data_IF_097421428734
#
_entry.id   IF_097421428734
#
_cell.length_a   1.000
_cell.length_b   1.000
_cell.length_c   1.000
_cell.angle_alpha   90.00
_cell.angle_beta   90.00
_cell.angle_gamma   90.00
#
_symmetry.space_group_name_H-M   'P 1'
#
loop_
_entity.id
_entity.type
_entity.pdbx_description
1 polymer ?
#
# COMPACT_ATOMS: atom_id res chain seq x y z
N UNK A 1 -18.94 7.73 -51.09
CA UNK A 1 -19.79 7.62 -49.52
C UNK A 1 -19.26 6.72 -48.61
N UNK A 2 -19.25 5.03 -49.34
CA UNK A 2 -19.11 3.52 -48.42
C UNK A 2 -17.83 3.49 -47.79
N UNK A 3 -17.03 4.17 -48.11
CA UNK A 3 -15.34 4.75 -47.65
C UNK A 3 -14.85 5.68 -46.49
N UNK A 4 -15.84 7.04 -46.77
CA UNK A 4 -15.50 8.22 -46.06
C UNK A 4 -16.34 8.11 -45.01
N UNK A 5 -17.53 8.32 -45.02
CA UNK A 5 -17.97 7.86 -43.70
C UNK A 5 -17.18 6.97 -42.16
N UNK A 6 -17.09 5.71 -42.76
CA UNK A 6 -16.28 4.79 -41.63
C UNK A 6 -14.81 5.42 -41.65
N UNK A 7 -13.92 5.96 -42.37
CA UNK A 7 -12.62 6.70 -41.81
C UNK A 7 -12.47 7.79 -41.08
N UNK A 8 -13.42 8.84 -41.63
CA UNK A 8 -14.41 10.16 -40.65
C UNK A 8 -14.76 9.81 -38.77
N UNK A 9 -15.18 8.50 -39.24
CA UNK A 9 -15.75 7.82 -37.86
C UNK A 9 -14.69 7.46 -37.19
N UNK A 10 -13.63 6.51 -37.60
CA UNK A 10 -12.51 6.00 -37.47
C UNK A 10 -11.77 7.46 -36.44
N UNK A 11 -11.27 8.41 -37.35
CA UNK A 11 -10.50 9.67 -37.07
C UNK A 11 -11.29 10.43 -35.39
N UNK A 12 -12.57 10.18 -35.92
CA UNK A 12 -13.05 11.17 -34.58
C UNK A 12 -12.71 10.47 -33.23
N UNK A 13 -13.56 9.01 -33.57
CA UNK A 13 -13.10 8.33 -32.25
C UNK A 13 -11.32 8.00 -31.91
N UNK A 14 -10.65 8.24 -32.46
CA UNK A 14 -9.37 8.04 -32.24
C UNK A 14 -8.73 9.55 -31.50
N UNK A 15 -9.30 10.59 -32.46
CA UNK A 15 -9.31 11.85 -31.45
C UNK A 15 -9.65 12.09 -30.49
N UNK A 16 -11.03 11.31 -30.19
CA UNK A 16 -11.71 11.70 -28.65
C UNK A 16 -11.13 10.54 -27.73
N UNK A 17 -10.34 9.08 -28.51
CA UNK A 17 -9.75 8.52 -27.46
C UNK A 17 -8.42 8.50 -26.88
N UNK A 18 -7.64 9.81 -28.00
CA UNK A 18 -6.40 10.36 -27.50
C UNK A 18 -7.08 11.10 -26.44
N UNK A 19 -7.76 12.54 -26.69
CA UNK A 19 -8.13 13.10 -25.89
C UNK A 19 -8.21 12.49 -24.16
N UNK A 20 -9.31 11.70 -24.18
CA UNK A 20 -9.70 11.06 -22.88
C UNK A 20 -8.18 10.41 -22.35
N UNK A 21 -7.59 9.49 -22.83
CA UNK A 21 -6.47 9.56 -22.40
C UNK A 21 -5.66 9.97 -21.88
N UNK A 22 -5.44 11.18 -22.31
CA UNK A 22 -4.71 12.13 -22.11
C UNK A 22 -4.95 12.40 -20.91
N UNK A 23 -6.63 13.16 -20.27
CA UNK A 23 -7.10 13.70 -19.41
C UNK A 23 -6.83 12.91 -18.31
N UNK A 24 -7.17 10.75 -18.40
CA UNK A 24 -6.80 10.27 -17.57
C UNK A 24 -5.52 9.98 -17.14
N UNK A 25 -4.31 9.99 -18.00
CA UNK A 25 -3.29 9.54 -17.48
C UNK A 25 -2.65 10.78 -16.68
N UNK A 26 -3.33 12.34 -16.70
CA UNK A 26 -2.80 12.99 -16.28
C UNK A 26 -3.18 12.96 -14.71
N UNK A 27 -4.68 12.82 -14.43
CA UNK A 27 -5.03 12.38 -13.17
C UNK A 27 -4.64 11.03 -12.64
N UNK A 28 -4.14 10.33 -13.24
CA UNK A 28 -3.09 9.30 -12.54
C UNK A 28 -1.73 9.82 -12.25
N UNK A 29 -1.31 10.72 -12.84
CA UNK A 29 0.14 11.69 -12.19
C UNK A 29 -0.22 12.18 -11.04
N UNK A 30 -1.20 12.88 -11.05
CA UNK A 30 -1.80 13.52 -10.37
C UNK A 30 -2.16 12.59 -8.35
N UNK A 31 -2.83 11.56 -8.93
CA UNK A 31 -2.59 10.80 -7.70
C UNK A 31 -1.73 9.88 -7.18
N UNK A 32 -0.70 10.08 -7.86
CA UNK A 32 0.86 9.13 -8.03
C UNK A 32 1.24 10.38 -6.84
N UNK A 33 1.37 11.73 -7.35
CA UNK A 33 2.07 12.42 -6.76
C UNK A 33 1.57 12.99 -5.30
N UNK A 34 0.24 12.71 -5.25
CA UNK A 34 -0.62 12.62 -4.02
C UNK A 34 -0.37 11.74 -2.97
N UNK A 35 0.46 10.36 -3.14
CA UNK A 35 0.54 9.38 -2.96
C UNK A 35 2.01 9.64 -2.21
N UNK A 36 2.89 9.99 -3.09
CA UNK A 36 4.75 10.32 -2.90
C UNK A 36 4.63 10.63 -2.02
N UNK A 37 4.07 11.92 -2.44
CA UNK A 37 4.08 13.17 -1.08
C UNK A 37 2.80 13.71 -0.03
N UNK A 38 3.29 12.25 0.32
CA UNK A 38 2.68 12.44 1.79
C UNK A 38 3.05 12.39 3.00
N UNK A 39 2.82 13.40 3.92
CA UNK A 39 3.94 13.27 5.26
C UNK A 39 4.60 12.67 5.62
N UNK A 40 5.72 12.26 5.80
CA UNK A 40 6.31 11.04 6.62
C UNK A 40 6.38 11.04 8.19
N UNK A 41 5.90 9.96 9.15
CA UNK A 41 6.08 9.91 9.69
C UNK A 41 7.35 9.29 10.62
N UNK A 42 8.15 9.64 10.49
CA UNK A 42 9.78 9.55 10.92
C UNK A 42 9.85 9.49 12.81
N UNK A 43 10.68 8.67 12.51
CA UNK A 43 11.06 8.38 14.08
C UNK A 43 9.91 7.94 15.24
N UNK A 44 8.86 6.83 14.63
CA UNK A 44 7.83 6.01 15.35
C UNK A 44 8.01 4.72 15.02
N UNK A 45 7.92 4.06 16.20
CA UNK A 45 7.46 2.33 15.75
C UNK A 45 6.59 2.18 15.03
N UNK A 46 6.36 1.41 14.25
CA UNK A 46 4.64 1.22 13.60
C UNK A 46 4.86 -0.22 13.40
N UNK A 47 3.49 -0.62 13.90
CA UNK A 47 3.19 -2.24 13.47
C UNK A 47 2.06 -1.80 12.11
N UNK A 48 2.57 -2.53 11.08
CA UNK A 48 2.20 -2.63 10.13
C UNK A 48 1.21 -4.28 10.35
N UNK A 49 -0.07 -3.51 9.77
CA UNK A 49 -1.63 -4.93 9.71
C UNK A 49 -1.75 -4.82 8.24
N UNK A 50 -1.54 -6.55 7.80
CA UNK A 50 -2.07 -6.36 6.29
C UNK A 50 -3.21 -7.44 6.53
N UNK A 51 -4.15 -6.72 6.22
CA UNK A 51 -5.46 -7.62 6.61
C UNK A 51 -5.93 -9.08 5.54
N UNK A 52 -6.36 -9.63 6.38
CA UNK A 52 -7.02 -10.89 5.17
C UNK A 52 -8.06 -12.02 6.18
N UNK A 53 -8.75 -12.28 5.82
CA UNK A 53 -10.07 -13.50 6.31
C UNK A 53 -9.83 -15.14 6.03
N UNK A 54 -8.74 -15.36 5.48
CA UNK A 54 -9.06 -16.98 5.51
C UNK A 54 -7.38 -17.39 5.72
N UNK A 55 -6.54 -16.48 5.13
CA UNK A 55 -5.13 -16.60 5.05
C UNK A 55 -4.34 -15.73 6.59
N UNK A 56 -5.16 -15.66 7.55
CA UNK A 56 -5.09 -14.50 8.77
C UNK A 56 -4.39 -13.08 8.03
N UNK A 57 -4.21 -12.23 9.13
CA UNK A 57 -3.67 -10.76 9.04
C UNK A 57 -2.33 -11.05 9.26
N UNK A 58 -1.61 -10.34 8.77
CA UNK A 58 -0.24 -10.35 8.70
C UNK A 58 0.32 -8.97 9.50
N UNK A 59 1.32 -9.50 10.64
CA UNK A 59 1.63 -8.11 11.44
C UNK A 59 2.99 -7.92 10.94
N UNK A 60 3.86 -6.81 10.80
CA UNK A 60 5.21 -6.69 11.18
C UNK A 60 5.83 -5.61 11.62
N UNK A 61 6.27 -5.38 12.99
CA UNK A 61 6.54 -4.34 13.33
C UNK A 61 8.00 -4.14 13.02
N UNK A 62 8.04 -2.48 13.06
CA UNK A 62 9.40 -1.58 12.41
C UNK A 62 9.88 -1.03 13.42
N UNK A 63 10.74 -0.71 13.18
CA UNK A 63 11.51 0.58 14.82
C UNK A 63 11.68 1.71 13.55
N UNK A 64 12.18 2.31 14.85
CA UNK A 64 11.92 4.41 13.95
C UNK A 64 12.84 4.24 12.80
N UNK A 65 14.00 3.49 12.59
CA UNK A 65 14.56 3.43 11.18
C UNK A 65 14.19 2.25 9.81
N UNK A 66 12.90 1.69 10.69
CA UNK A 66 12.40 1.24 9.08
C UNK A 66 12.68 0.04 9.77
N UNK A 67 13.84 -0.93 10.83
CA UNK A 67 14.51 -2.08 10.18
C UNK A 67 12.90 -3.02 11.71
N UNK A 68 12.66 -3.98 10.43
CA UNK A 68 11.93 -5.01 10.90
C UNK A 68 12.38 -5.98 12.59
N UNK A 69 11.73 -5.93 13.84
CA UNK A 69 11.41 -6.67 14.50
C UNK A 69 10.79 -7.63 14.88
N UNK A 70 9.95 -8.01 14.29
CA UNK A 70 8.96 -8.72 14.76
C UNK A 70 8.01 -9.09 13.57
N UNK A 71 7.63 -9.90 13.00
CA UNK A 71 6.37 -10.74 11.97
C UNK A 71 5.83 -11.99 12.70
N UNK A 72 4.04 -11.59 12.80
CA UNK A 72 3.35 -12.31 13.57
C UNK A 72 2.02 -12.78 12.33
N UNK A 73 1.53 -13.34 12.42
CA UNK A 73 -0.08 -14.01 11.88
C UNK A 73 -0.81 -14.21 12.65
N UNK A 74 -2.10 -13.23 12.72
CA UNK A 74 -3.65 -14.21 13.89
C UNK A 74 -4.75 -13.85 12.53
N UNK A 75 -5.14 -14.45 13.59
CA UNK A 75 -6.59 -14.60 12.49
C UNK A 75 -7.99 -13.58 13.33
N UNK A 76 -8.15 -12.55 13.81
CA UNK A 76 -9.40 -12.26 14.14
C UNK A 76 -10.98 -12.38 13.46
N UNK A 77 -10.73 -12.65 12.18
CA UNK A 77 -11.71 -12.45 11.07
C UNK A 77 -12.83 -13.67 10.96
N UNK A 78 -13.74 -14.33 10.56
CA UNK A 78 -14.16 -15.61 10.18
C UNK A 78 -13.48 -15.75 8.32
N UNK A 79 -13.34 -16.81 8.22
CA UNK A 79 -14.06 -18.40 9.07
C UNK A 79 -13.10 -19.05 9.99
N UNK A 80 -11.97 -18.06 10.55
CA UNK A 80 -11.21 -18.78 11.39
C UNK A 80 -12.25 -18.89 12.97
N UNK A 81 -11.43 -20.23 13.22
CA UNK A 81 -12.23 -20.71 14.65
C UNK A 81 -12.13 -19.88 16.14
N UNK A 82 -13.45 -20.10 16.12
CA UNK A 82 -13.35 -19.14 17.53
C UNK A 82 -12.11 -19.10 18.39
N UNK A 83 -11.71 -20.38 18.79
CA UNK A 83 -10.27 -19.98 19.57
C UNK A 83 -9.04 -19.21 19.40
N UNK A 84 -9.11 -19.44 17.77
CA UNK A 84 -7.89 -18.13 17.07
C UNK A 84 -8.53 -16.59 17.22
N UNK A 85 -9.73 -16.42 17.02
CA UNK A 85 -10.21 -15.05 17.26
C UNK A 85 -9.89 -14.46 18.53
N UNK A 86 -10.14 -15.40 19.27
CA UNK A 86 -9.97 -14.73 20.34
C UNK A 86 -8.98 -14.67 20.82
N UNK A 87 -7.97 -15.75 20.61
CA UNK A 87 -6.20 -15.39 20.62
C UNK A 87 -5.66 -14.24 20.35
N UNK A 88 -5.95 -13.73 18.74
CA UNK A 88 -6.04 -12.91 18.51
C UNK A 88 -5.63 -11.11 18.94
N UNK A 89 -6.61 -11.29 19.88
CA UNK A 89 -6.49 -10.02 20.95
C UNK A 89 -5.35 -9.78 21.70
N UNK A 90 -5.42 -10.79 22.18
CA UNK A 90 -3.86 -10.82 23.52
C UNK A 90 -2.86 -10.88 22.90
N UNK A 91 -2.59 -11.84 21.55
CA UNK A 91 -1.39 -11.67 20.67
C UNK A 91 -1.43 -10.34 20.17
N UNK A 92 -1.94 -9.49 20.07
CA UNK A 92 -1.92 -8.10 19.04
C UNK A 92 -1.43 -7.14 20.34
N UNK A 93 -1.99 -7.31 21.62
CA UNK A 93 -1.52 -6.25 22.63
C UNK A 93 0.22 -6.55 23.29
N UNK A 94 0.19 -8.06 22.76
CA UNK A 94 1.30 -8.84 23.69
C UNK A 94 2.42 -7.56 22.33
N UNK A 95 2.58 -7.55 21.10
CA UNK A 95 3.19 -7.18 20.18
C UNK A 95 3.20 -5.64 19.79
N UNK A 96 2.15 -4.97 20.70
CA UNK A 96 2.34 -3.43 21.11
C UNK A 96 2.41 -3.09 21.80
N UNK A 97 2.76 -3.77 23.41
CA UNK A 97 3.61 -3.57 24.36
C UNK A 97 4.91 -3.79 24.31
N UNK A 98 5.16 -5.13 24.02
CA UNK A 98 6.41 -5.32 24.29
C UNK A 98 7.37 -4.47 22.69
N UNK A 99 6.97 -4.25 21.96
CA UNK A 99 7.80 -3.09 20.89
C UNK A 99 7.29 -1.60 21.60
N UNK A 100 6.86 -1.39 22.24
CA UNK A 100 5.85 0.05 22.60
C UNK A 100 5.96 1.10 20.87
N UNK A 101 4.76 0.18 20.38
CA UNK A 101 4.05 0.46 19.28
C UNK A 101 3.93 1.97 19.41
N UNK A 102 3.87 3.24 18.45
CA UNK A 102 3.57 3.99 18.56
C UNK A 102 1.96 4.22 18.20
N UNK A 103 2.14 3.42 16.49
CA UNK A 103 1.50 3.59 15.51
C UNK A 103 0.96 2.11 15.10
N UNK A 104 -0.37 2.19 14.37
CA UNK A 104 -0.80 1.13 13.74
C UNK A 104 -1.34 1.33 11.98
N UNK A 105 -0.05 0.83 11.08
CA UNK A 105 -0.43 1.30 9.46
C UNK A 105 -1.54 0.02 9.31
N UNK A 106 -3.18 0.56 8.94
CA UNK A 106 -3.92 -0.68 8.73
C UNK A 106 -3.86 -0.75 7.31
N UNK A 107 -3.66 -1.74 6.14
CA UNK A 107 -3.99 -1.65 5.20
C UNK A 107 -5.39 -1.76 4.78
N UNK A 108 -5.58 -0.87 3.19
CA UNK A 108 -7.07 -0.55 2.93
C UNK A 108 -7.71 -1.60 2.25
N UNK A 109 -7.36 -2.68 1.86
CA UNK A 109 -7.80 -4.03 0.74
C UNK A 109 -8.81 -4.48 1.86
N UNK A 110 -8.93 -5.51 1.49
CA UNK A 110 -9.73 -7.18 1.74
C UNK A 110 -9.82 -7.13 3.08
N UNK A 111 -10.95 -6.74 3.86
CA UNK A 111 -11.20 -7.05 5.16
C UNK A 111 -10.22 -5.60 6.33
N UNK A 112 -10.29 -4.59 5.35
CA UNK A 112 -9.80 -3.42 5.95
C UNK A 112 -10.43 -2.53 7.12
N UNK A 113 -11.77 -2.74 6.99
CA UNK A 113 -13.43 -2.16 7.95
C UNK A 113 -13.14 -3.05 9.24
N UNK A 114 -13.15 -4.33 8.85
CA UNK A 114 -12.55 -5.53 10.25
C UNK A 114 -11.82 -5.07 11.17
N UNK A 115 -10.80 -5.32 10.54
CA UNK A 115 -9.68 -5.06 10.80
C UNK A 115 -9.35 -3.71 11.59
N UNK A 116 -10.04 -2.64 11.24
CA UNK A 116 -10.17 -1.41 11.66
C UNK A 116 -10.45 -1.68 13.41
N UNK A 117 -12.22 -2.09 12.68
CA UNK A 117 -12.79 -2.23 14.50
C UNK A 117 -11.92 -3.13 15.38
N UNK A 118 -11.56 -4.20 14.78
CA UNK A 118 -10.68 -5.28 16.15
C UNK A 118 -9.60 -4.10 16.34
N UNK A 119 -8.69 -3.52 15.79
CA UNK A 119 -7.41 -2.55 15.83
C UNK A 119 -7.79 -1.35 17.28
N UNK A 120 -9.28 -0.92 16.24
CA UNK A 120 -9.59 0.14 17.27
C UNK A 120 -10.29 0.32 18.80
N UNK A 121 -10.63 -1.43 19.14
CA UNK A 121 -11.34 -2.34 19.83
C UNK A 121 -10.22 -2.25 20.74
N UNK A 122 -9.40 -3.35 20.54
CA UNK A 122 -8.23 -3.89 21.45
C UNK A 122 -7.16 -2.27 22.10
N UNK A 123 -6.83 -1.33 20.85
CA UNK A 123 -6.01 -0.45 21.72
C UNK A 123 -6.74 0.03 22.55
N UNK A 124 -7.33 0.09 23.25
CA UNK A 124 -8.18 0.37 24.32
C UNK A 124 -7.69 -0.02 25.91
N UNK A 125 -6.99 -1.47 25.80
CA UNK A 125 -6.49 -1.92 26.18
C UNK A 125 -4.85 -2.16 26.40
N UNK A 126 -4.53 -1.02 25.47
CA UNK A 126 -2.92 -0.83 25.37
C UNK A 126 -2.27 -0.77 26.67
N UNK A 127 -0.77 -0.64 26.85
CA UNK A 127 -0.18 0.01 28.31
C UNK A 127 0.06 1.77 28.01
N UNK A 128 -0.06 1.92 26.99
CA UNK A 128 0.56 3.20 26.21
C UNK A 128 -0.41 3.90 24.78
N UNK A 129 -0.09 4.98 25.17
CA UNK A 129 -1.18 5.48 23.91
C UNK A 129 -0.18 5.23 22.36
N UNK A 130 -1.53 4.22 21.65
CA UNK A 130 -0.85 4.01 20.13
C UNK A 130 -2.40 4.45 19.86
N UNK A 131 -1.79 4.57 18.62
CA UNK A 131 -2.94 5.61 17.15
C UNK A 131 -2.97 4.70 15.88
N UNK A 132 -4.06 4.50 15.03
CA UNK A 132 -4.28 3.93 14.18
C UNK A 132 -4.07 4.90 12.92
N UNK A 133 -3.64 4.41 12.08
CA UNK A 133 -3.72 4.56 10.45
C UNK A 133 -4.16 4.12 9.44
N UNK A 134 -5.01 4.03 8.25
CA UNK A 134 -5.39 3.45 7.37
C UNK A 134 -4.60 3.79 5.68
N UNK A 135 -3.94 2.90 5.46
CA UNK A 135 -2.90 3.14 4.23
C UNK A 135 -3.32 2.30 3.21
N UNK A 136 -2.78 3.12 1.99
CA UNK A 136 -3.13 2.22 0.90
C UNK A 136 -1.86 1.16 0.86
N UNK A 137 -2.73 0.30 0.19
CA UNK A 137 -1.72 -1.43 0.56
C UNK A 137 -1.31 -1.34 -1.18
N UNK A 138 -2.26 -0.95 -2.08
CA UNK A 138 -1.79 -1.22 -3.75
C UNK A 138 -0.43 -0.82 -3.86
N UNK A 139 -0.01 -1.69 -4.83
CA UNK A 139 1.65 -2.18 -5.20
C UNK A 139 2.12 -3.16 -3.86
N UNK A 140 1.57 -2.95 -2.81
CA UNK A 140 2.11 -3.80 -1.62
C UNK A 140 2.42 -5.42 -1.78
N UNK A 141 1.69 -5.95 -2.60
CA UNK A 141 1.62 -7.71 -3.40
C UNK A 141 2.92 -7.56 -4.47
N UNK A 142 2.97 -6.13 -5.26
CA UNK A 142 3.75 -5.72 -6.41
C UNK A 142 5.39 -6.17 -5.92
N UNK A 143 5.12 -5.21 -4.62
CA UNK A 143 6.86 -5.45 -3.92
C UNK A 143 7.06 -6.56 -3.40
N UNK A 144 6.40 -7.34 -2.71
CA UNK A 144 6.74 -8.45 -1.69
C UNK A 144 6.60 -9.47 -2.62
N UNK A 145 6.53 -9.84 -4.29
CA UNK A 145 6.65 -10.69 -4.52
C UNK A 145 7.44 -10.34 -5.37
N UNK A 146 8.19 -8.93 -5.55
CA UNK A 146 9.24 -8.72 -6.27
C UNK A 146 11.08 -9.43 -5.57
N UNK A 147 11.96 -8.88 -6.58
CA UNK A 147 13.42 -9.23 -6.13
C UNK A 147 13.95 -8.47 -5.41
N UNK A 148 13.43 -7.10 -5.40
CA UNK A 148 14.09 -6.26 -4.47
C UNK A 148 13.46 -6.90 -2.92
N UNK A 149 12.15 -7.10 -2.73
CA UNK A 149 11.93 -7.67 -1.42
C UNK A 149 12.39 -8.75 -1.07
N UNK A 150 12.67 -10.17 -2.05
CA UNK A 150 13.34 -10.96 -1.82
C UNK A 150 14.60 -10.78 -1.49
N UNK A 151 15.49 -9.75 -2.03
CA UNK A 151 16.84 -9.32 -1.55
C UNK A 151 16.95 -9.12 0.20
N UNK A 152 15.92 -7.82 0.43
CA UNK A 152 15.54 -7.31 1.63
C UNK A 152 15.67 -8.26 2.25
N UNK A 153 14.69 -9.39 2.55
CA UNK A 153 14.00 -10.04 3.20
C UNK A 153 13.69 -11.53 2.97
N UNK A 154 14.89 -12.54 2.33
CA UNK A 154 14.86 -13.53 1.99
C UNK A 154 14.21 -14.82 2.72
N UNK A 155 14.11 -14.46 4.33
CA UNK A 155 13.87 -15.41 5.21
C UNK A 155 12.31 -15.34 5.51
N UNK A 156 11.18 -14.12 4.60
CA UNK A 156 10.05 -13.82 4.76
C UNK A 156 9.13 -14.23 3.74
N UNK A 157 8.07 -15.03 4.09
CA UNK A 157 7.14 -15.37 3.06
C UNK A 157 6.85 -14.01 1.98
N UNK A 158 6.20 -14.57 1.43
CA UNK A 158 5.09 -13.05 0.55
C UNK A 158 4.59 -12.08 1.05
N UNK A 159 3.77 -12.69 1.62
CA UNK A 159 2.77 -11.91 2.67
C UNK A 159 2.85 -11.51 3.81
N UNK A 160 4.08 -12.13 4.36
CA UNK A 160 4.69 -11.04 5.58
C UNK A 160 5.48 -9.81 4.88
N UNK A 161 6.28 -9.91 3.99
CA UNK A 161 6.90 -8.84 3.25
C UNK A 161 5.86 -7.36 2.84
N UNK A 162 4.60 -8.20 2.66
CA UNK A 162 3.52 -6.91 2.27
C UNK A 162 3.20 -6.16 3.61
N UNK A 163 3.03 -6.67 4.87
CA UNK A 163 2.88 -6.40 6.26
C UNK A 163 3.81 -5.35 6.46
N UNK A 164 5.32 -5.36 5.99
CA UNK A 164 6.67 -4.37 6.62
C UNK A 164 6.40 -3.20 5.49
N UNK A 165 6.18 -3.83 4.45
CA UNK A 165 5.80 -2.35 3.37
C UNK A 165 4.91 -1.39 4.03
N UNK A 166 3.62 -1.98 4.27
CA UNK A 166 2.58 -1.18 4.97
C UNK A 166 3.22 -0.37 6.08
N UNK A 167 3.99 -0.80 6.84
CA UNK A 167 4.74 -0.44 8.25
C UNK A 167 5.39 1.06 7.44
N UNK A 168 6.11 0.70 6.53
CA UNK A 168 7.04 2.06 6.09
C UNK A 168 6.47 2.68 5.51
N UNK A 169 5.49 2.57 4.65
CA UNK A 169 4.31 3.72 3.71
C UNK A 169 4.44 4.71 4.81
N UNK A 170 3.83 4.07 5.98
CA UNK A 170 3.64 4.94 7.06
C UNK A 170 4.51 6.10 7.37
N UNK A 171 5.97 5.25 7.77
CA UNK A 171 6.75 5.84 8.26
C UNK A 171 7.57 6.89 6.94
N UNK A 172 7.62 6.31 5.79
CA UNK A 172 7.99 7.26 4.61
C UNK A 172 7.31 6.90 3.07
N UNK A 173 6.40 7.41 2.69
CA UNK A 173 5.53 7.09 1.65
C UNK A 173 6.30 7.06 0.52
N UNK A 174 7.43 7.88 0.15
CA UNK A 174 7.81 8.06 -0.70
C UNK A 174 9.00 6.88 -0.84
N UNK A 175 10.23 6.88 0.21
CA UNK A 175 10.89 5.83 0.00
C UNK A 175 10.74 4.36 -0.29
N UNK A 176 9.48 4.10 0.39
CA UNK A 176 8.41 2.50 0.57
C UNK A 176 8.18 2.59 -1.24
N UNK A 177 7.47 3.52 -1.94
CA UNK A 177 6.32 3.46 -2.78
C UNK A 177 7.58 3.73 -3.79
N UNK A 178 8.64 3.86 -3.94
CA UNK A 178 9.69 4.05 -5.14
C UNK A 178 10.54 2.75 -5.51
N UNK A 179 10.17 1.66 -4.58
CA UNK A 179 10.53 0.58 -4.71
C UNK A 179 9.76 -0.35 -5.98
N UNK A 180 8.51 0.36 -6.39
CA UNK A 180 7.64 -0.16 -6.65
C UNK A 180 7.53 -0.17 -8.38
N UNK A 181 6.94 -0.51 -9.39
CA UNK A 181 6.77 -0.02 -10.56
C UNK A 181 5.61 1.01 -10.43
N UNK A 182 6.07 2.02 -10.94
CA UNK A 182 4.67 3.15 -10.43
C UNK A 182 3.25 2.81 -11.31
N UNK A 183 3.28 1.94 -12.17
CA UNK A 183 2.31 1.39 -12.84
C UNK A 183 1.17 0.31 -12.23
N UNK A 184 2.06 -0.11 -11.04
CA UNK A 184 1.82 -1.09 -9.98
C UNK A 184 0.75 -0.39 -8.84
N UNK A 185 1.52 0.89 -8.41
CA UNK A 185 1.15 1.60 -7.29
C UNK A 185 -0.59 1.77 -7.29
N UNK A 186 -1.01 1.29 -7.69
CA UNK A 186 -2.81 1.63 -8.64
C UNK A 186 -3.17 2.89 -8.21
N UNK A 187 -2.44 3.64 -9.57
CA UNK A 187 -3.13 5.21 -9.68
C UNK A 187 -4.48 5.72 -10.29
N UNK A 188 -5.23 4.57 -10.62
CA UNK A 188 -6.46 4.59 -10.65
C UNK A 188 -7.70 3.65 -11.49
N UNK A 189 -8.78 4.02 -11.61
CA UNK A 189 -9.61 2.57 -12.63
C UNK A 189 -9.03 3.20 -13.66
N UNK A 190 -9.30 2.31 -14.47
CA UNK A 190 -8.68 2.06 -16.06
C UNK A 190 -7.68 2.19 -16.45
N UNK A 191 -6.86 2.24 -15.69
CA UNK A 191 -5.13 2.74 -15.68
C UNK A 191 -4.85 1.63 -17.21
N UNK A 192 -5.79 0.52 -16.91
CA UNK A 192 -4.84 -0.60 -17.88
C UNK A 192 -5.44 -0.44 -19.46
N UNK A 193 -6.47 0.56 -19.60
CA UNK A 193 -7.40 0.84 -20.72
C UNK A 193 -6.88 1.59 -21.49
N UNK A 194 -5.79 2.34 -20.81
CA UNK A 194 -4.98 3.52 -21.58
C UNK A 194 -3.98 3.43 -22.61
N UNK A 195 -2.99 4.21 -23.17
CA UNK A 195 -2.18 4.03 -23.59
C UNK A 195 -0.52 3.52 -22.70
N UNK A 196 -0.58 2.59 -22.41
CA UNK A 196 0.33 2.19 -21.70
C UNK A 196 2.11 2.81 -21.62
N UNK A 197 2.22 2.97 -23.03
CA UNK A 197 3.73 3.95 -23.30
C UNK A 197 3.61 5.06 -22.58
N UNK A 198 2.19 5.99 -22.58
CA UNK A 198 2.40 7.20 -22.39
C UNK A 198 2.31 6.80 -20.65
N UNK A 199 1.47 6.33 -20.44
CA UNK A 199 1.20 6.33 -18.46
C UNK A 199 2.35 6.02 -17.93
N UNK A 200 3.75 5.26 -18.81
CA UNK A 200 4.56 4.78 -17.77
C UNK A 200 5.75 6.43 -18.22
N UNK A 201 5.55 6.75 -18.88
CA UNK A 201 6.48 7.95 -19.20
C UNK A 201 5.59 9.19 -18.14
N UNK A 202 4.58 9.30 -18.51
CA UNK A 202 4.21 10.05 -16.96
C UNK A 202 4.30 10.28 -15.75
N UNK A 203 4.14 8.27 -15.18
CA UNK A 203 4.08 8.25 -14.05
C UNK A 203 6.33 8.25 -13.61
N UNK A 204 6.64 8.04 -14.64
CA UNK A 204 8.27 7.73 -14.22
C UNK A 204 8.32 9.57 -14.15
N UNK A 205 8.21 10.62 -14.59
CA UNK A 205 8.22 12.12 -14.84
C UNK A 205 8.04 12.28 -13.25
N UNK A 206 6.61 11.80 -12.50
CA UNK A 206 5.89 12.12 -11.23
C UNK A 206 6.93 11.76 -10.42
N UNK A 207 7.65 10.34 -10.67
CA UNK A 207 8.36 9.65 -9.24
C UNK A 207 9.24 10.89 -9.79
N UNK A 208 10.55 10.84 -10.60
CA UNK A 208 11.62 11.15 -10.76
C UNK A 208 11.45 12.96 -10.10
N UNK A 209 10.55 14.04 -10.44
CA UNK A 209 9.89 15.02 -9.92
C UNK A 209 9.74 15.08 -8.50
N UNK A 210 9.32 13.95 -7.68
CA UNK A 210 8.86 13.68 -6.46
C UNK A 210 10.14 13.44 -5.12
N UNK A 211 11.48 13.00 -6.12
CA UNK A 211 12.34 12.16 -5.52
C UNK A 211 13.57 13.51 -5.47
N UNK A 212 13.24 14.22 -6.78
CA UNK A 212 14.15 15.83 -6.45
C UNK A 212 13.74 16.42 -5.91
N UNK A 213 12.31 16.56 -5.90
CA UNK A 213 11.71 17.66 -4.64
C UNK A 213 11.78 17.74 -3.14
N UNK A 214 11.56 16.28 -3.00
CA UNK A 214 12.14 16.05 -1.32
C UNK A 214 13.60 15.92 -1.45
N UNK A 215 14.17 15.84 -2.31
CA UNK A 215 15.86 15.54 -2.01
C UNK A 215 16.26 14.17 -1.42
N UNK A 216 17.63 13.52 -1.55
CA UNK A 216 17.52 12.30 -0.73
C UNK A 216 19.12 12.38 0.16
N UNK A 217 18.97 12.13 1.23
CA UNK A 217 20.03 12.29 2.04
C UNK A 217 21.15 11.03 1.74
#
# INVERSE_FOLDING_TARGET
KRFIQPAIERELRNELTEKADEQAIAIFGENLRNLLLQPPLKGKVVLGFDPAYRTGCKLAVVDATGKVLAIEVIYPHKPAAQAKREAAGPAFIQLINKYQVDMVAIGNGTASRESELFVAEQLKSADHKTYYAIVNEAGASVYSASEIARKEFPHLQVEERSAVSIARRLQDPLAELVKIDPKAVGVGQYQHDVSQKRLAEQLDFVVETAVNQVGVD
#
